data_IF_251938821964
#
_entry.id   IF_251938821964
#
_cell.length_a   1.000
_cell.length_b   1.000
_cell.length_c   1.000
_cell.angle_alpha   90.00
_cell.angle_beta   90.00
_cell.angle_gamma   90.00
#
_symmetry.space_group_name_H-M   'P 1'
#
loop_
_entity.id
_entity.type
_entity.pdbx_description
1 polymer ?
#
# COMPACT_ATOMS: atom_id res chain seq x y z
N UNK A 1 -6.31 -3.11 20.08
CA UNK A 1 -6.25 -2.41 18.46
C UNK A 1 -7.17 -3.08 17.35
N UNK A 2 -7.86 -2.62 16.15
CA UNK A 2 -8.23 -2.87 15.10
C UNK A 2 -7.86 -2.67 14.08
N UNK A 3 -7.02 -3.88 13.49
CA UNK A 3 -6.56 -3.93 11.99
C UNK A 3 -7.49 -4.32 11.24
N UNK A 4 -8.02 -3.56 9.75
CA UNK A 4 -8.48 -3.99 8.87
C UNK A 4 -7.29 -3.94 7.13
N UNK A 5 -7.36 -5.40 7.03
CA UNK A 5 -6.99 -5.79 5.73
C UNK A 5 -7.44 -6.04 4.61
N UNK A 6 -6.88 -5.69 2.75
CA UNK A 6 -7.75 -6.23 1.94
C UNK A 6 -6.27 -6.45 1.37
N UNK A 7 -6.63 -7.28 0.38
CA UNK A 7 -6.07 -8.02 -0.90
C UNK A 7 -6.34 -7.66 -2.54
N UNK A 8 -5.70 -6.97 -3.34
CA UNK A 8 -6.66 -6.61 -4.96
C UNK A 8 -6.77 -7.97 -5.50
N UNK A 9 -6.14 -9.16 -4.50
CA UNK A 9 -6.29 -10.50 -5.80
C UNK A 9 -8.03 -11.35 -5.76
N UNK A 10 -8.77 -10.78 -4.38
CA UNK A 10 -10.01 -11.47 -4.24
C UNK A 10 -9.49 -12.95 -3.10
N UNK A 11 -8.08 -13.23 -3.62
CA UNK A 11 -7.51 -14.73 -2.61
C UNK A 11 -6.59 -14.70 -1.51
N UNK A 12 -6.47 -13.20 -1.04
CA UNK A 12 -6.23 -12.81 0.20
C UNK A 12 -6.51 -13.91 1.57
N UNK A 13 -6.49 -15.25 1.57
CA UNK A 13 -6.87 -15.73 2.98
C UNK A 13 -6.82 -14.79 4.02
N UNK A 14 -8.27 -14.15 4.12
CA UNK A 14 -8.51 -13.60 5.61
C UNK A 14 -8.00 -14.65 6.72
N UNK A 15 -7.28 -13.95 7.10
CA UNK A 15 -6.66 -14.50 8.87
C UNK A 15 -6.80 -13.52 9.49
N UNK A 16 -8.06 -13.98 10.16
CA UNK A 16 -8.32 -13.39 11.98
C UNK A 16 -6.96 -13.97 13.12
N UNK A 17 -6.08 -13.41 12.92
CA UNK A 17 -5.06 -14.01 14.28
C UNK A 17 -5.14 -12.85 15.16
N UNK A 18 -5.72 -13.76 16.44
CA UNK A 18 -5.75 -13.13 18.02
C UNK A 18 -4.41 -13.24 18.20
N UNK A 19 -3.54 -12.48 18.17
CA UNK A 19 -2.08 -12.15 18.48
C UNK A 19 -2.95 -11.16 20.23
N UNK A 20 -2.88 -12.09 21.31
CA UNK A 20 -3.51 -11.43 22.46
C UNK A 20 -4.39 -10.48 22.78
N UNK A 21 -4.03 -8.95 22.56
CA UNK A 21 -4.51 -8.23 22.27
C UNK A 21 -4.99 -7.08 20.58
N UNK A 22 -4.81 -7.73 19.51
CA UNK A 22 -4.96 -7.24 18.37
C UNK A 22 -6.68 -7.83 18.01
N UNK A 23 -7.27 -7.10 17.48
CA UNK A 23 -8.55 -7.62 16.48
C UNK A 23 -7.96 -6.83 15.01
N UNK A 24 -7.94 -7.89 14.53
CA UNK A 24 -7.79 -7.96 12.91
C UNK A 24 -8.77 -8.18 12.10
N UNK A 25 -10.01 -7.42 11.44
CA UNK A 25 -10.61 -7.98 10.62
C UNK A 25 -9.89 -7.12 9.05
N UNK A 26 -10.36 -8.38 8.30
CA UNK A 26 -9.86 -8.48 6.88
C UNK A 26 -11.10 -8.23 5.88
N UNK A 27 -11.13 -7.46 5.23
CA UNK A 27 -11.79 -6.86 4.01
C UNK A 27 -11.70 -7.24 2.99
N UNK A 28 -12.43 -7.91 2.13
CA UNK A 28 -12.05 -8.60 0.54
C UNK A 28 -12.41 -7.51 -0.28
N UNK A 29 -12.39 -6.32 -0.29
CA UNK A 29 -12.48 -4.71 -0.91
C UNK A 29 -11.73 -3.96 -1.23
N UNK A 30 -11.70 -3.75 -3.27
CA UNK A 30 -10.94 -2.91 -3.12
C UNK A 30 -11.34 -1.11 -2.20
N UNK A 31 -9.64 -0.66 -2.27
CA UNK A 31 -9.26 0.50 -1.55
C UNK A 31 -10.39 1.21 -1.80
N UNK A 32 -11.66 1.49 -3.30
CA UNK A 32 -12.19 2.42 -3.32
C UNK A 32 -13.81 1.95 -2.89
N UNK A 33 -13.92 0.86 -1.86
CA UNK A 33 -14.57 0.20 -1.46
C UNK A 33 -14.73 0.84 0.19
N UNK A 34 -13.64 1.30 0.52
CA UNK A 34 -13.48 1.43 2.16
C UNK A 34 -14.22 3.36 2.47
N UNK A 35 -14.32 4.18 1.00
CA UNK A 35 -14.84 5.35 1.38
C UNK A 35 -16.23 5.46 2.20
N UNK A 36 -17.07 4.17 1.93
CA UNK A 36 -18.31 3.59 2.56
C UNK A 36 -17.89 3.59 4.01
N UNK A 37 -17.18 3.16 4.68
CA UNK A 37 -17.18 2.39 6.12
C UNK A 37 -16.84 3.78 7.01
N UNK A 38 -17.38 3.73 7.61
CA UNK A 38 -17.28 4.13 9.33
C UNK A 38 -16.08 3.93 9.96
N UNK A 39 -15.04 4.04 9.05
CA UNK A 39 -13.65 3.54 9.61
C UNK A 39 -12.67 4.64 9.62
N UNK A 40 -11.86 5.29 10.88
CA UNK A 40 -11.03 5.84 10.73
C UNK A 40 -9.67 5.37 11.04
N UNK A 41 -8.84 4.58 9.99
CA UNK A 41 -7.12 4.31 10.43
C UNK A 41 -6.52 5.27 11.08
N UNK A 42 -5.95 5.15 11.99
CA UNK A 42 -4.62 6.09 12.50
C UNK A 42 -3.52 5.59 11.58
N UNK A 43 -3.16 4.48 10.94
CA UNK A 43 -2.00 3.99 10.59
C UNK A 43 -2.36 3.15 9.44
N UNK A 44 -2.17 3.36 8.46
CA UNK A 44 -2.20 3.00 7.02
C UNK A 44 -1.11 2.04 7.00
N UNK A 45 -1.02 0.42 6.18
CA UNK A 45 -0.07 -0.24 5.90
C UNK A 45 0.01 -0.89 5.22
N UNK A 46 0.74 -0.81 4.14
CA UNK A 46 0.17 -1.87 2.41
C UNK A 46 1.50 -1.96 1.71
N UNK A 47 1.97 -2.68 1.17
CA UNK A 47 2.39 -3.88 -0.01
C UNK A 47 1.65 -3.17 -1.21
N UNK A 48 1.86 -2.42 -1.77
CA UNK A 48 1.03 -2.42 -2.91
C UNK A 48 2.10 -2.80 -4.52
N UNK A 49 1.47 -3.15 -5.30
CA UNK A 49 1.97 -3.30 -6.84
C UNK A 49 2.85 -2.27 -7.33
N UNK A 50 3.76 -2.31 -7.48
CA UNK A 50 5.11 -1.15 -7.75
C UNK A 50 5.26 -1.62 -9.15
N UNK A 51 5.35 -2.67 -9.84
CA UNK A 51 5.77 -3.21 -11.16
C UNK A 51 4.84 -2.01 -12.11
N UNK A 52 6.00 -1.42 -13.17
CA UNK A 52 5.06 -0.78 -14.07
C UNK A 52 4.36 -1.82 -15.24
N UNK A 53 3.17 -1.56 -15.77
CA UNK A 53 2.53 -2.29 -16.60
C UNK A 53 3.28 -2.97 -17.85
N UNK A 54 4.81 -1.95 -18.48
CA UNK A 54 5.43 -2.61 -19.18
C UNK A 54 6.33 -3.64 -18.54
N UNK A 55 7.00 -3.16 -17.51
CA UNK A 55 7.89 -4.48 -16.88
C UNK A 55 7.20 -5.42 -16.40
N UNK A 56 6.11 -5.69 -16.32
CA UNK A 56 5.29 -6.35 -16.15
C UNK A 56 4.84 -7.76 -17.06
N UNK A 57 5.47 -7.06 -18.27
CA UNK A 57 5.24 -7.70 -19.54
C UNK A 57 6.78 -8.08 -19.95
N UNK A 58 7.47 -8.56 -19.10
CA UNK A 58 9.36 -8.72 -19.19
C UNK A 58 9.16 -9.22 -17.85
N UNK A 59 8.26 -9.90 -16.71
CA UNK A 59 8.49 -10.40 -16.18
C UNK A 59 8.69 -11.80 -16.23
N UNK A 60 9.86 -12.73 -15.67
CA UNK A 60 10.03 -13.71 -15.63
C UNK A 60 8.51 -14.83 -15.74
N UNK A 61 8.98 -15.91 -16.91
CA UNK A 61 7.49 -16.63 -17.15
C UNK A 61 6.96 -16.94 -15.31
N UNK A 62 8.12 -17.73 -14.74
CA UNK A 62 8.10 -18.46 -13.71
C UNK A 62 7.20 -17.06 -12.12
N UNK A 63 7.39 -15.75 -12.48
CA UNK A 63 6.79 -14.73 -11.91
C UNK A 63 5.41 -14.28 -12.50
N UNK A 64 4.86 -14.38 -13.49
CA UNK A 64 3.81 -14.08 -14.20
C UNK A 64 2.68 -15.33 -14.13
N UNK A 65 3.30 -16.33 -14.03
CA UNK A 65 2.18 -17.46 -14.36
C UNK A 65 2.00 -18.01 -12.78
N UNK A 66 3.26 -17.65 -11.70
CA UNK A 66 2.72 -17.66 -10.40
C UNK A 66 1.57 -16.72 -9.25
N UNK A 67 1.87 -15.60 -9.54
CA UNK A 67 1.21 -14.31 -8.98
C UNK A 67 0.33 -14.07 -10.01
N UNK A 68 -0.81 -13.53 -9.40
CA UNK A 68 -2.09 -13.08 -9.98
C UNK A 68 -1.75 -11.49 -10.39
N UNK A 69 -1.96 -10.91 -12.04
CA UNK A 69 -1.24 -9.63 -12.62
C UNK A 69 -1.63 -8.77 -11.84
N UNK A 70 -2.69 -8.76 -11.17
CA UNK A 70 -3.69 -6.96 -10.11
C UNK A 70 -2.89 -7.05 -8.59
N UNK A 71 -2.08 -8.15 -8.51
CA UNK A 71 -0.64 -8.45 -7.65
C UNK A 71 0.61 -7.62 -8.02
N UNK A 72 0.47 -7.52 -9.25
CA UNK A 72 2.23 -6.81 -9.90
C UNK A 72 2.10 -6.07 -10.17
N UNK A 73 1.03 -5.53 -11.48
CA UNK A 73 1.11 -4.21 -11.95
C UNK A 73 0.25 -3.30 -11.42
N UNK A 74 1.32 -2.21 -11.17
CA UNK A 74 1.39 -0.61 -10.07
C UNK A 74 1.01 0.11 -11.26
N UNK A 75 -0.08 0.19 -12.23
CA UNK A 75 -0.11 0.20 -13.90
C UNK A 75 0.97 1.43 -14.41
N UNK A 76 0.93 2.41 -14.93
CA UNK A 76 1.89 2.99 -15.97
C UNK A 76 2.98 3.48 -15.39
N UNK A 77 3.18 3.97 -14.72
CA UNK A 77 4.48 4.21 -13.54
C UNK A 77 4.34 3.51 -12.62
N UNK A 78 3.89 2.62 -11.55
CA UNK A 78 3.66 1.25 -11.04
C UNK A 78 3.39 2.71 -9.53
N UNK A 79 2.23 3.66 -9.50
CA UNK A 79 1.94 4.57 -8.15
C UNK A 79 0.76 4.47 -8.53
N UNK A 80 -0.15 3.77 -9.33
CA UNK A 80 -1.86 3.95 -9.30
C UNK A 80 -2.54 3.50 -7.86
N UNK A 81 -1.87 2.48 -7.51
CA UNK A 81 -2.58 1.65 -5.98
C UNK A 81 -1.60 2.81 -4.93
N UNK A 82 -0.98 3.22 -5.17
CA UNK A 82 -0.45 5.00 -3.75
C UNK A 82 -1.22 5.41 -4.09
N UNK A 83 -1.40 6.04 -5.02
CA UNK A 83 -2.57 7.16 -5.28
C UNK A 83 -3.84 6.68 -4.82
N UNK A 84 -4.00 5.61 -4.79
CA UNK A 84 -5.71 5.79 -4.28
C UNK A 84 -5.37 5.41 -2.88
N UNK A 85 -4.53 4.71 -2.47
CA UNK A 85 -4.51 4.88 -0.55
C UNK A 85 -3.76 6.32 -0.19
N UNK A 86 -3.74 7.20 -1.22
CA UNK A 86 -3.17 8.10 -0.07
C UNK A 86 -4.18 8.99 -0.57
N UNK A 87 -5.46 9.01 -1.57
CA UNK A 87 -6.18 9.85 -1.93
C UNK A 87 -7.52 9.50 -0.69
N UNK A 88 -7.63 8.02 -0.60
CA UNK A 88 -8.09 7.43 0.37
C UNK A 88 -7.73 8.43 1.72
N UNK A 89 -6.55 8.20 1.88
CA UNK A 89 -6.16 8.73 3.61
C UNK A 89 -6.58 10.44 3.47
N UNK A 90 -6.47 11.24 2.35
CA UNK A 90 -6.78 12.28 2.43
C UNK A 90 -8.24 12.88 2.50
N UNK A 91 -9.28 11.87 2.54
CA UNK A 91 -10.66 12.01 2.64
C UNK A 91 -11.11 11.71 4.55
N UNK A 92 -9.90 11.50 5.48
CA UNK A 92 -10.14 11.10 6.34
C UNK A 92 -9.80 12.63 7.23
N UNK A 93 -10.87 12.49 8.39
CA UNK A 93 -10.91 13.57 8.71
C UNK A 93 -9.57 13.92 10.16
N UNK A 94 -8.82 12.67 9.92
CA UNK A 94 -7.37 13.08 10.46
C UNK A 94 -7.05 11.84 9.82
N UNK A 95 -5.69 12.58 9.29
CA UNK A 95 -5.07 11.91 8.35
C UNK A 95 -3.75 11.29 8.77
N UNK A 96 -3.69 9.74 8.50
CA UNK A 96 -3.15 8.39 9.37
C UNK A 96 -1.58 8.41 9.22
N UNK A 97 -1.11 7.88 9.81
CA UNK A 97 0.43 7.61 9.66
C UNK A 97 0.44 6.57 8.28
N UNK A 98 1.40 6.64 7.26
CA UNK A 98 0.89 5.47 6.54
C UNK A 98 2.71 4.92 5.89
N UNK A 99 2.62 3.60 5.88
CA UNK A 99 3.87 2.47 5.66
C UNK A 99 3.78 2.12 4.21
N UNK A 100 4.27 2.36 3.41
CA UNK A 100 4.34 1.54 1.93
C UNK A 100 5.53 0.84 1.47
N UNK A 101 5.40 -0.33 0.96
CA UNK A 101 6.22 -1.12 0.30
C UNK A 101 6.80 -0.54 -0.95
N UNK A 102 7.68 -0.29 -1.58
CA UNK A 102 8.08 0.14 -2.64
C UNK A 102 9.64 -0.76 -3.51
N UNK A 103 9.71 -0.53 -4.43
CA UNK A 103 11.20 -0.24 -5.01
C UNK A 103 11.77 0.78 -5.38
N UNK A 104 12.98 0.66 -5.60
CA UNK A 104 13.71 1.84 -5.78
C UNK A 104 13.81 2.91 -6.76
N UNK A 105 12.96 2.33 -8.12
CA UNK A 105 12.83 3.66 -9.30
C UNK A 105 11.77 3.96 -9.27
N UNK A 106 10.46 3.42 -7.57
CA UNK A 106 9.31 4.74 -7.82
C UNK A 106 9.73 5.71 -6.57
N UNK A 107 10.41 5.57 -5.88
CA UNK A 107 10.89 5.98 -4.54
C UNK A 107 10.77 7.76 -4.51
N UNK A 108 11.49 8.21 -5.41
CA UNK A 108 11.38 9.74 -5.22
C UNK A 108 9.75 10.66 -5.45
N UNK A 109 9.35 9.89 -7.01
CA UNK A 109 8.01 10.06 -7.03
C UNK A 109 6.96 10.01 -6.37
N UNK A 110 6.93 8.70 -5.38
CA UNK A 110 6.02 8.83 -4.04
C UNK A 110 6.31 9.69 -3.46
N UNK A 111 7.71 9.87 -2.78
CA UNK A 111 7.94 10.19 -1.62
C UNK A 111 7.63 12.10 -2.38
N UNK A 112 7.30 12.41 -3.60
CA UNK A 112 6.49 13.51 -3.82
C UNK A 112 4.75 13.60 -3.86
N UNK A 113 4.45 12.72 -3.96
CA UNK A 113 3.20 12.72 -3.96
C UNK A 113 2.90 12.58 -2.24
N UNK A 114 3.34 12.16 -1.71
CA UNK A 114 3.13 12.06 -0.37
C UNK A 114 3.09 13.47 -0.04
N UNK A 115 4.22 14.07 -0.26
CA UNK A 115 4.64 15.40 0.21
C UNK A 115 3.44 16.30 -0.75
N UNK A 116 3.06 16.01 -1.37
CA UNK A 116 1.90 17.06 -2.00
C UNK A 116 0.47 16.91 -1.30
N UNK A 117 0.86 16.01 -0.96
CA UNK A 117 -0.76 15.37 -0.28
C UNK A 117 -0.36 15.44 1.39
N UNK A 118 0.50 16.58 1.68
CA UNK A 118 0.49 17.42 3.11
C UNK A 118 1.05 16.10 4.03
N UNK A 119 2.36 14.94 4.00
CA UNK A 119 2.61 14.09 5.05
C UNK A 119 4.52 14.83 4.47
N UNK A 120 5.29 14.53 5.30
CA UNK A 120 6.23 14.28 5.53
C UNK A 120 7.08 12.76 5.11
N UNK A 121 7.61 12.55 4.42
CA UNK A 121 7.96 11.05 3.89
C UNK A 121 9.68 11.13 4.34
N UNK A 122 10.07 9.66 5.06
CA UNK A 122 11.10 9.37 4.73
C UNK A 122 11.45 7.88 3.92
N UNK A 123 12.40 7.75 3.35
CA UNK A 123 12.96 6.24 2.64
C UNK A 123 13.53 5.72 2.99
N UNK A 124 13.20 4.88 3.56
CA UNK A 124 14.25 3.49 4.29
C UNK A 124 14.70 2.06 3.97
N UNK A 125 15.35 1.30 4.28
CA UNK A 125 16.19 0.40 3.70
C UNK A 125 15.56 -1.33 5.01
N UNK A 126 15.85 -1.65 3.80
CA UNK A 126 15.60 -3.05 4.47
C UNK A 126 16.66 -3.75 5.39
N UNK A 127 16.75 -4.87 5.71
CA UNK A 127 17.46 -5.48 7.09
C UNK A 127 18.77 -6.06 6.18
N UNK A 128 18.93 -5.62 4.55
CA UNK A 128 20.01 -6.13 3.77
C UNK A 128 20.43 -4.85 3.26
N UNK A 129 19.99 -3.31 3.91
CA UNK A 129 20.12 -2.05 3.23
C UNK A 129 19.66 -2.19 2.26
N UNK A 130 18.51 -2.47 1.39
CA UNK A 130 17.89 -2.13 0.59
C UNK A 130 16.74 -1.31 0.34
N UNK A 131 16.74 -0.05 -0.44
CA UNK A 131 15.83 0.59 -0.20
C UNK A 131 14.51 0.07 -0.70
N UNK A 132 13.49 0.07 -0.03
CA UNK A 132 12.47 -0.89 0.42
C UNK A 132 10.65 -0.36 1.06
N UNK A 133 10.79 0.70 1.59
CA UNK A 133 9.76 0.98 2.13
C UNK A 133 9.66 2.57 2.38
N UNK A 134 8.60 3.38 1.98
CA UNK A 134 8.66 5.10 2.64
C UNK A 134 7.74 4.72 4.24
N UNK A 135 7.87 5.82 4.98
CA UNK A 135 6.86 6.20 6.05
C UNK A 135 6.49 7.64 5.82
N UNK A 136 5.68 7.85 5.56
CA UNK A 136 4.57 8.78 5.80
C UNK A 136 3.95 9.12 7.30
N UNK A 137 4.38 10.88 7.50
CA UNK A 137 3.87 11.14 8.51
C UNK A 137 3.22 12.39 8.49
N UNK A 138 1.95 12.83 8.84
CA UNK A 138 1.33 13.82 8.65
C UNK A 138 1.97 15.27 9.19
N UNK A 139 1.84 15.95 8.41
CA UNK A 139 2.16 17.38 8.85
C UNK A 139 1.05 18.09 9.42
N UNK A 140 2.17 19.01 10.61
CA UNK A 140 0.79 19.61 11.43
C UNK A 140 0.29 21.08 11.05
#
# INVERSE_FOLDING_TARGET
EHILGTSLTGEGKVRECRAEDLRITCVNQGIDDFQHLDFHPQIIIANPPYITSSEYSQLDASVRDYEPRIALDGGIDGLDVCRSIIGFAGMLPRKPKIYLELSPTISDSLASILRENGYDCEINNDLFGRVRFAVASPRG
#
